data_IF_524413465783
#
_entry.id   IF_524413465783
#
_cell.length_a   1.000
_cell.length_b   1.000
_cell.length_c   1.000
_cell.angle_alpha   90.00
_cell.angle_beta   90.00
_cell.angle_gamma   90.00
#
_symmetry.space_group_name_H-M   'P 1'
#
loop_
_entity.id
_entity.type
_entity.pdbx_description
1 polymer ?
#
# COMPACT_ATOMS: atom_id res chain seq x y z
N UNK A 1 -42.19 -3.62 -5.24
CA UNK A 1 -41.15 -4.17 -5.23
C UNK A 1 -40.25 -4.21 -5.41
N UNK A 2 -40.68 -3.87 -5.01
CA UNK A 2 -40.00 -3.91 -5.20
C UNK A 2 -39.39 -3.72 -5.14
N UNK A 3 -39.88 -3.40 -5.43
CA UNK A 3 -38.97 -3.40 -5.60
C UNK A 3 -37.99 -3.26 -5.11
N UNK A 4 -38.70 -3.06 -5.41
CA UNK A 4 -37.26 -3.24 -5.49
C UNK A 4 -36.79 -3.44 -5.62
N UNK A 5 -37.79 -3.34 -4.78
CA UNK A 5 -36.78 -4.32 -5.24
C UNK A 5 -36.11 -4.51 -5.68
N UNK A 6 -36.37 -4.46 -6.19
CA UNK A 6 -35.36 -4.73 -6.18
C UNK A 6 -34.91 -4.45 -6.36
N UNK A 7 -35.61 -4.39 -6.74
CA UNK A 7 -34.86 -4.27 -6.87
C UNK A 7 -33.44 -4.36 -6.94
N UNK A 8 -34.51 -4.46 -6.82
CA UNK A 8 -32.75 -4.67 -6.83
C UNK A 8 -32.14 -5.13 -6.70
N UNK A 9 -32.52 -4.80 -7.14
CA UNK A 9 -31.58 -5.34 -6.86
C UNK A 9 -30.83 -5.69 -7.64
N UNK A 10 -30.87 -5.18 -8.28
CA UNK A 10 -30.05 -4.83 -7.90
C UNK A 10 -28.97 -5.61 -8.54
N UNK A 11 -28.89 -5.10 -8.46
CA UNK A 11 -27.73 -4.64 -8.71
C UNK A 11 -27.03 -4.34 -8.90
N UNK A 12 -27.00 -3.92 -9.31
CA UNK A 12 -26.33 -3.44 -9.01
C UNK A 12 -25.27 -3.93 -8.99
N UNK A 13 -25.41 -3.24 -9.49
CA UNK A 13 -24.58 -3.00 -8.90
C UNK A 13 -23.48 -2.09 -8.71
N UNK A 14 -23.28 -2.34 -8.50
CA UNK A 14 -23.12 -1.35 -8.17
C UNK A 14 -22.31 -1.32 -8.13
N UNK A 15 -23.25 -1.51 -8.23
CA UNK A 15 -22.07 -1.02 -7.43
C UNK A 15 -21.93 -0.18 -7.36
N UNK A 16 -21.92 0.19 -6.83
CA UNK A 16 -21.69 0.68 -6.52
C UNK A 16 -22.01 1.40 -6.13
N UNK A 17 -21.97 1.05 -6.33
CA UNK A 17 -22.83 1.82 -5.95
C UNK A 17 -22.64 3.04 -5.02
N UNK A 18 -23.33 3.84 -4.80
CA UNK A 18 -22.90 4.74 -3.95
C UNK A 18 -22.86 4.84 -2.63
N UNK A 19 -22.41 5.16 -2.03
CA UNK A 19 -21.98 4.92 -0.78
C UNK A 19 -21.75 3.39 -0.32
N UNK A 20 -21.78 2.96 -1.29
CA UNK A 20 -21.11 1.10 -0.71
C UNK A 20 -19.36 0.98 0.10
N UNK A 21 -19.61 0.98 1.38
CA UNK A 21 -18.31 0.50 1.75
C UNK A 21 -17.20 -0.34 1.08
N UNK A 22 -16.33 0.32 0.30
CA UNK A 22 -15.44 -0.17 0.10
C UNK A 22 -14.78 -1.08 0.90
N UNK A 23 -14.99 -2.94 1.13
CA UNK A 23 -14.12 -3.77 2.45
C UNK A 23 -12.53 -3.84 1.73
N UNK A 24 -11.72 -2.68 2.88
CA UNK A 24 -10.45 -2.78 2.70
C UNK A 24 -9.72 -4.04 3.45
N UNK A 25 -8.63 -4.35 2.87
CA UNK A 25 -8.09 -5.53 3.23
C UNK A 25 -6.89 -5.11 4.51
N UNK A 26 -7.12 -5.93 5.88
CA UNK A 26 -6.57 -5.79 6.83
C UNK A 26 -5.53 -5.24 6.89
N UNK A 27 -4.45 -5.85 6.23
CA UNK A 27 -3.13 -5.44 6.11
C UNK A 27 -2.95 -4.13 6.06
N UNK A 28 -3.53 -3.78 4.69
CA UNK A 28 -3.84 -2.33 3.75
C UNK A 28 -3.86 -1.15 5.08
N UNK A 29 -5.23 -1.64 6.01
CA UNK A 29 -5.70 -1.05 7.37
C UNK A 29 -5.04 -0.69 7.81
N UNK A 30 -3.90 -1.60 8.43
CA UNK A 30 -3.12 -1.61 9.25
C UNK A 30 -1.93 -0.61 9.21
N UNK A 31 -1.00 -0.98 7.71
CA UNK A 31 -0.27 -0.19 6.96
C UNK A 31 -0.68 1.30 7.14
N UNK A 32 -1.79 1.51 6.87
CA UNK A 32 -2.09 3.15 6.83
C UNK A 32 -2.27 3.57 8.19
N UNK A 33 -2.57 2.77 9.11
CA UNK A 33 -2.81 3.42 10.06
C UNK A 33 -1.35 3.40 11.22
N UNK A 34 -0.33 3.17 10.42
CA UNK A 34 1.01 2.88 10.83
C UNK A 34 1.61 4.13 10.41
N UNK A 35 0.84 4.95 9.43
CA UNK A 35 1.86 6.09 8.94
C UNK A 35 1.21 7.64 9.86
N UNK A 36 2.16 8.43 9.63
CA UNK A 36 1.78 9.79 10.64
C UNK A 36 0.89 10.32 9.55
N UNK A 37 0.98 10.25 8.20
CA UNK A 37 0.36 11.00 7.24
C UNK A 37 -0.74 9.96 6.34
N UNK A 38 -2.22 9.46 6.33
CA UNK A 38 -2.92 8.63 6.02
C UNK A 38 -2.77 8.87 4.46
N UNK A 39 -3.33 7.33 3.73
CA UNK A 39 -2.57 7.69 2.58
C UNK A 39 -4.42 8.00 2.30
N UNK A 40 -4.50 8.74 1.08
CA UNK A 40 -5.62 9.07 0.27
C UNK A 40 -6.46 7.89 0.07
N UNK A 41 -7.70 7.97 0.22
CA UNK A 41 -8.80 6.98 0.33
C UNK A 41 -8.59 5.88 -0.90
N UNK A 42 -7.95 6.82 -2.08
CA UNK A 42 -8.09 6.25 -3.61
C UNK A 42 -6.98 5.52 -3.55
N UNK A 43 -5.38 6.21 -2.93
CA UNK A 43 -4.21 5.31 -2.92
C UNK A 43 -4.82 4.08 -1.71
N UNK A 44 -5.51 3.85 -0.46
CA UNK A 44 -5.71 3.06 0.24
C UNK A 44 -6.61 1.87 -0.52
N UNK A 45 -7.36 2.08 -1.22
CA UNK A 45 -8.07 1.07 -2.11
C UNK A 45 -6.83 0.62 -2.89
N UNK A 46 -6.08 1.27 -4.15
CA UNK A 46 -5.14 0.76 -4.70
C UNK A 46 -3.98 -0.28 -4.31
N UNK A 47 -3.61 -0.11 -2.64
CA UNK A 47 -2.92 -0.45 -1.61
C UNK A 47 -3.44 -1.58 -1.34
N UNK A 48 -4.70 -1.54 -1.04
CA UNK A 48 -5.85 -2.72 -0.69
C UNK A 48 -6.17 -3.74 -1.43
N UNK A 49 -6.18 -3.66 -2.73
CA UNK A 49 -6.01 -3.94 -4.18
C UNK A 49 -5.09 -5.34 -4.40
N UNK A 50 -3.97 -4.23 -4.41
CA UNK A 50 -2.51 -5.17 -4.10
C UNK A 50 -2.66 -6.44 -3.30
N UNK A 51 -2.73 -6.06 -2.07
CA UNK A 51 -2.56 -7.12 -0.95
C UNK A 51 -3.35 -8.34 -1.14
N UNK A 52 -4.96 -7.66 -1.40
CA UNK A 52 -6.02 -8.75 -1.64
C UNK A 52 -5.57 -9.58 -3.17
N UNK A 53 -4.71 -8.86 -4.16
CA UNK A 53 -4.67 -9.79 -5.39
C UNK A 53 -3.03 -10.67 -4.78
N UNK A 54 -2.28 -10.43 -3.97
CA UNK A 54 -1.30 -10.82 -3.76
C UNK A 54 -1.31 -12.65 -2.68
N UNK A 55 -2.81 -12.18 -1.94
CA UNK A 55 -3.34 -13.30 -1.15
C UNK A 55 -4.07 -14.49 -1.78
N UNK A 56 -4.01 -14.38 -2.83
CA UNK A 56 -4.47 -15.34 -4.42
C UNK A 56 -3.86 -16.35 -4.82
N UNK A 57 -4.32 -17.49 -4.59
CA UNK A 57 -3.48 -18.61 -5.59
C UNK A 57 -2.45 -18.74 -4.79
N UNK A 58 -1.18 -19.15 -4.86
CA UNK A 58 -0.22 -19.84 -4.31
C UNK A 58 0.02 -18.58 -3.34
N UNK A 59 -0.51 -17.33 -2.95
CA UNK A 59 -0.35 -16.70 -2.00
C UNK A 59 0.99 -16.51 -1.86
N UNK A 60 1.51 -15.61 -2.39
CA UNK A 60 2.58 -15.19 -2.06
C UNK A 60 2.73 -14.08 -0.99
N UNK A 61 1.76 -13.29 -0.68
CA UNK A 61 1.51 -12.25 0.63
C UNK A 61 2.20 -13.19 1.96
N UNK A 62 2.15 -14.41 2.18
CA UNK A 62 2.52 -14.83 2.66
C UNK A 62 4.15 -15.39 3.02
N UNK A 63 4.62 -15.08 1.79
CA UNK A 63 6.13 -15.63 1.63
C UNK A 63 6.78 -14.60 1.60
N UNK A 64 6.16 -13.19 1.35
CA UNK A 64 7.07 -11.68 1.83
C UNK A 64 7.19 -11.46 3.23
N UNK A 65 8.80 -11.12 3.85
CA UNK A 65 8.80 -10.64 4.74
C UNK A 65 8.98 -9.04 5.03
N UNK A 66 8.82 -8.51 3.67
CA UNK A 66 8.97 -6.91 3.97
C UNK A 66 8.10 -6.38 2.00
N UNK A 67 7.48 -5.59 2.28
CA UNK A 67 7.10 -5.44 0.43
C UNK A 67 6.97 -3.57 0.84
N UNK A 68 7.73 -2.82 0.05
CA UNK A 68 7.68 -1.61 -0.31
C UNK A 68 7.67 -1.10 -1.61
N UNK A 69 6.65 0.13 -1.86
CA UNK A 69 6.34 0.62 -2.97
C UNK A 69 6.71 2.28 -3.31
N UNK A 70 7.75 2.48 -4.11
CA UNK A 70 8.52 3.64 -3.69
C UNK A 70 7.63 4.62 -4.48
N UNK A 71 6.56 4.24 -5.82
CA UNK A 71 6.20 5.04 -6.14
C UNK A 71 4.62 5.50 -4.94
N UNK A 72 4.65 5.89 -3.65
CA UNK A 72 3.94 6.19 -3.11
C UNK A 72 3.57 8.25 -2.87
N UNK A 73 2.62 8.38 -2.34
CA UNK A 73 2.32 9.82 -2.18
C UNK A 73 3.12 10.70 -1.28
N UNK A 74 3.84 9.84 -0.11
CA UNK A 74 4.54 10.83 0.87
C UNK A 74 6.12 9.60 0.57
N UNK A 75 6.97 9.66 0.90
CA UNK A 75 8.16 9.45 1.23
C UNK A 75 8.84 8.83 2.06
N UNK A 76 7.70 9.01 3.81
CA UNK A 76 7.04 8.22 4.82
C UNK A 76 6.23 6.82 3.96
N UNK A 77 5.35 7.01 3.67
CA UNK A 77 4.76 5.42 2.74
C UNK A 77 5.42 4.76 1.69
N UNK A 78 6.45 5.49 1.04
CA UNK A 78 7.73 4.63 0.27
C UNK A 78 8.27 4.02 1.30
N UNK A 79 8.84 4.72 2.59
CA UNK A 79 9.89 3.84 3.38
C UNK A 79 9.81 2.78 3.86
N UNK A 80 7.64 3.14 4.11
CA UNK A 80 7.73 2.34 5.69
C UNK A 80 6.97 0.81 4.71
N UNK A 81 7.23 -0.48 5.28
CA UNK A 81 6.53 -1.98 4.50
C UNK A 81 5.24 -2.09 5.11
N UNK A 82 4.97 -2.18 3.78
CA UNK A 82 3.43 -2.76 3.81
C UNK A 82 3.26 -4.02 3.84
N UNK A 83 4.08 -5.55 3.81
CA UNK A 83 3.61 -6.26 4.55
C UNK A 83 3.69 -6.29 6.11
N UNK A 84 4.84 -5.71 6.68
CA UNK A 84 5.58 -5.78 8.02
C UNK A 84 5.57 -4.04 8.28
N UNK A 85 4.79 -3.54 8.63
CA UNK A 85 4.58 -1.67 8.99
C UNK A 85 5.56 -1.23 9.68
N UNK A 86 6.21 -2.42 10.85
CA UNK A 86 7.54 -1.97 11.80
C UNK A 86 8.86 -1.80 11.11
N UNK A 87 8.97 -2.45 10.33
CA UNK A 87 10.54 -2.15 9.51
C UNK A 87 10.16 -0.79 8.43
N UNK A 88 11.06 -0.01 8.60
CA UNK A 88 10.89 1.24 7.79
C UNK A 88 12.35 1.28 7.16
N UNK A 89 12.71 1.34 5.48
CA UNK A 89 13.63 1.86 5.08
C UNK A 89 14.18 3.11 6.13
N UNK A 90 15.85 3.10 5.55
CA UNK A 90 16.02 5.00 5.97
C UNK A 90 17.08 5.07 4.90
N UNK A 91 17.29 6.45 4.53
CA UNK A 91 18.43 6.83 4.02
C UNK A 91 19.82 6.66 4.56
N UNK A 92 20.66 6.68 3.79
CA UNK A 92 22.05 6.13 4.08
C UNK A 92 22.67 7.23 2.60
N UNK A 93 23.39 7.81 3.23
CA UNK A 93 24.66 9.24 2.65
C UNK A 93 23.64 10.47 2.57
N UNK A 94 23.58 10.77 1.18
CA UNK A 94 23.18 12.12 0.71
C UNK A 94 21.57 11.64 0.41
N UNK A 95 20.59 12.28 0.86
CA UNK A 95 18.95 12.24 1.40
C UNK A 95 19.02 11.90 -0.03
N UNK A 96 18.51 11.50 -0.58
CA UNK A 96 17.24 10.77 -2.02
C UNK A 96 16.45 11.83 -2.20
N UNK A 97 16.38 12.45 -3.10
CA UNK A 97 14.84 13.54 -3.43
C UNK A 97 13.95 12.46 -3.62
N UNK A 98 12.22 12.80 -2.70
CA UNK A 98 11.21 12.44 -3.43
C UNK A 98 10.41 12.64 -4.09
N UNK A 99 9.94 11.96 -5.31
CA UNK A 99 9.06 12.81 -6.22
C UNK A 99 7.49 11.99 -5.69
N UNK A 100 6.59 12.47 -5.83
CA UNK A 100 4.96 11.39 -5.22
C UNK A 100 5.02 11.07 -6.34
N UNK A 101 4.49 9.67 -6.28
CA UNK A 101 4.23 8.57 -7.47
C UNK A 101 5.36 8.33 -8.10
N UNK A 102 6.79 9.15 -7.93
CA UNK A 102 7.54 8.52 -8.78
C UNK A 102 8.71 7.68 -7.59
N UNK A 103 8.50 8.39 -6.80
CA UNK A 103 9.63 7.31 -5.75
C UNK A 103 11.01 7.99 -5.49
N UNK A 104 12.15 7.83 -5.68
CA UNK A 104 13.32 8.44 -5.40
C UNK A 104 14.21 8.66 -6.15
N UNK A 105 15.18 9.64 -6.40
CA UNK A 105 16.21 9.59 -7.02
C UNK A 105 17.03 10.21 -6.58
N UNK A 106 18.32 9.47 -6.19
CA UNK A 106 20.04 9.57 -5.55
C UNK A 106 20.25 10.66 -6.37
N UNK A 107 22.01 10.32 -6.03
CA UNK A 107 22.94 11.87 -6.47
C UNK A 107 23.62 11.23 -7.20
N UNK A 108 23.53 9.59 -7.37
CA UNK A 108 24.29 8.84 -8.59
C UNK A 108 26.05 8.48 -7.48
N UNK A 109 25.94 9.02 -6.15
CA UNK A 109 27.61 8.81 -5.28
C UNK A 109 27.08 8.13 -4.68
N UNK A 110 26.35 8.82 -3.11
CA UNK A 110 26.95 7.79 -1.79
C UNK A 110 24.69 7.69 -1.49
N UNK A 111 24.00 8.55 -2.39
CA UNK A 111 21.99 7.89 -1.75
C UNK A 111 21.91 6.83 -1.93
N UNK A 112 21.50 6.50 -0.79
CA UNK A 112 20.70 4.60 -1.17
C UNK A 112 19.25 4.69 -0.31
N UNK A 113 19.28 3.65 -0.10
CA UNK A 113 17.94 3.41 0.87
C UNK A 113 18.65 2.23 1.35
N UNK A 114 18.37 1.81 2.83
CA UNK A 114 18.60 1.10 3.29
C UNK A 114 17.57 -0.02 4.16
N UNK A 115 17.53 -1.01 3.94
CA UNK A 115 16.62 -1.69 4.78
C UNK A 115 16.44 -2.10 6.04
N UNK A 116 17.65 -2.24 6.23
CA UNK A 116 18.30 -2.87 7.76
C UNK A 116 18.20 -3.72 8.20
N UNK A 117 18.66 -4.64 6.99
CA UNK A 117 18.87 -6.36 6.76
C UNK A 117 20.20 -6.31 6.22
N UNK A 118 21.04 -7.06 7.24
CA UNK A 118 22.26 -7.21 7.05
C UNK A 118 22.14 -8.98 5.96
N UNK A 119 23.16 -9.19 5.70
CA UNK A 119 23.24 -10.04 5.19
C UNK A 119 23.83 -11.26 6.09
N UNK A 120 22.75 -12.19 6.77
CA UNK A 120 23.28 -13.26 7.33
C UNK A 120 24.15 -14.61 6.81
N UNK A 121 25.42 -14.18 6.86
CA UNK A 121 26.18 -15.28 6.20
C UNK A 121 26.04 -16.78 6.90
#
# INVERSE_FOLDING_TARGET
MFTDAFRTTIFEPSAFTTGGTVSLDADAVAYNAALTTPLTSGRLALVSTLIAALKTGTNPWARLDRLHLFAMETSEAALRGIRNPTKVATFQGTSPTFTTDRGFTGNGTDSYVDFGEGWAA
#
